data_IF_190584571791
#
_entry.id   IF_190584571791
#
_cell.length_a   1.000
_cell.length_b   1.000
_cell.length_c   1.000
_cell.angle_alpha   90.00
_cell.angle_beta   90.00
_cell.angle_gamma   90.00
#
_symmetry.space_group_name_H-M   'P 1'
#
loop_
_entity.id
_entity.type
_entity.pdbx_description
1 polymer ?
#
# COMPACT_ATOMS: atom_id res chain seq x y z
N UNK A 1 7.53 28.71 11.49
CA UNK A 1 8.55 27.12 11.24
C UNK A 1 7.13 26.22 11.23
N UNK A 2 7.09 25.80 9.92
CA UNK A 2 6.29 24.69 9.68
C UNK A 2 6.30 22.95 10.21
N UNK A 3 5.47 22.44 10.77
CA UNK A 3 5.57 21.00 11.31
C UNK A 3 6.40 20.28 10.24
N UNK A 4 6.58 20.67 9.05
CA UNK A 4 6.76 19.58 8.28
C UNK A 4 8.57 20.16 7.69
N UNK A 5 9.25 21.43 8.53
CA UNK A 5 10.31 21.89 8.70
C UNK A 5 11.02 21.55 9.81
N UNK A 6 10.19 20.80 10.97
CA UNK A 6 11.00 20.49 11.96
C UNK A 6 11.06 18.64 12.04
N UNK A 7 9.84 17.95 11.18
CA UNK A 7 10.25 16.72 10.77
C UNK A 7 11.31 16.52 9.67
N UNK A 8 11.77 17.86 9.00
CA UNK A 8 12.66 16.90 7.43
C UNK A 8 13.99 17.53 8.93
N UNK A 9 14.00 18.28 9.59
CA UNK A 9 15.55 18.41 10.16
C UNK A 9 15.60 17.33 11.02
N UNK A 10 14.64 16.94 11.38
CA UNK A 10 14.53 15.90 12.53
C UNK A 10 15.19 13.91 11.86
N UNK A 11 14.45 14.25 10.89
CA UNK A 11 14.50 12.75 10.34
C UNK A 11 15.53 12.56 9.38
N UNK A 12 16.10 13.84 8.43
CA UNK A 12 16.58 13.73 7.52
C UNK A 12 17.61 13.87 7.73
N UNK A 13 18.35 15.49 8.32
CA UNK A 13 19.27 16.04 8.44
C UNK A 13 20.14 15.88 10.02
N UNK A 14 19.53 15.67 10.86
CA UNK A 14 19.67 14.80 12.04
C UNK A 14 20.28 13.92 12.49
N UNK A 15 19.83 12.74 11.63
CA UNK A 15 19.89 11.63 11.26
C UNK A 15 21.55 11.43 10.96
N UNK A 16 21.65 12.22 9.82
CA UNK A 16 22.96 11.98 8.83
C UNK A 16 23.68 12.35 9.94
N UNK A 17 24.06 13.73 10.60
CA UNK A 17 25.23 14.26 11.99
C UNK A 17 25.08 13.77 12.94
N UNK A 18 24.17 12.74 13.86
CA UNK A 18 24.07 12.21 14.52
C UNK A 18 25.84 11.60 14.38
N UNK A 19 26.50 12.12 16.22
CA UNK A 19 27.48 11.22 16.80
C UNK A 19 27.56 9.66 16.89
N UNK A 20 28.68 9.11 16.34
CA UNK A 20 28.15 7.50 16.60
C UNK A 20 27.46 6.83 18.11
N UNK A 21 27.56 7.92 18.98
CA UNK A 21 26.88 7.27 20.69
C UNK A 21 25.86 7.40 20.43
N UNK A 22 25.00 7.89 19.17
CA UNK A 22 23.44 7.54 18.82
C UNK A 22 22.92 7.70 18.27
N UNK A 23 23.72 6.00 18.04
CA UNK A 23 23.16 5.18 16.24
C UNK A 23 21.93 4.60 16.35
N UNK A 24 21.44 4.36 17.95
CA UNK A 24 20.25 3.96 18.05
C UNK A 24 19.16 4.72 17.89
N UNK A 25 19.14 5.90 17.68
CA UNK A 25 18.37 7.08 17.14
C UNK A 25 18.43 7.79 15.90
N UNK A 26 19.58 7.65 15.37
CA UNK A 26 20.10 7.92 14.12
C UNK A 26 19.33 6.47 13.34
N UNK A 27 19.43 5.07 13.78
CA UNK A 27 18.36 4.13 12.67
C UNK A 27 17.09 3.94 13.25
N UNK A 28 16.55 4.71 14.58
CA UNK A 28 15.36 4.54 14.96
C UNK A 28 14.57 6.26 13.83
N UNK A 29 15.23 7.22 13.56
CA UNK A 29 14.73 8.15 12.75
C UNK A 29 14.93 7.67 11.74
N UNK A 30 15.94 6.93 11.13
CA UNK A 30 16.13 6.16 9.74
C UNK A 30 14.98 5.06 9.46
N UNK A 31 14.24 4.68 10.24
CA UNK A 31 12.99 3.51 10.31
C UNK A 31 11.73 4.68 10.12
N UNK A 32 11.60 5.83 10.18
CA UNK A 32 10.56 6.94 9.81
C UNK A 32 11.22 7.47 8.36
N UNK A 33 12.60 7.10 7.87
CA UNK A 33 13.03 7.34 6.06
C UNK A 33 12.65 6.00 5.48
N UNK A 34 11.32 5.38 5.78
CA UNK A 34 10.83 4.53 5.18
C UNK A 34 10.94 4.37 3.34
N UNK A 35 11.70 3.93 3.30
CA UNK A 35 12.30 3.93 1.49
C UNK A 35 13.05 5.61 1.35
N UNK A 36 13.95 6.61 1.79
CA UNK A 36 13.88 7.85 1.32
C UNK A 36 12.66 8.51 1.09
N UNK A 37 11.84 8.06 1.16
CA UNK A 37 10.44 9.33 0.59
C UNK A 37 9.67 10.07 1.85
N UNK A 38 9.43 11.13 1.91
CA UNK A 38 9.16 12.33 2.81
C UNK A 38 7.62 11.33 3.26
N UNK A 39 7.51 11.31 4.43
CA UNK A 39 6.56 11.21 5.05
C UNK A 39 4.95 11.38 4.45
N UNK A 40 4.31 12.92 4.52
CA UNK A 40 3.46 13.21 3.93
C UNK A 40 3.14 12.16 2.71
N UNK A 41 3.98 12.57 1.26
CA UNK A 41 3.59 11.82 0.14
C UNK A 41 3.00 10.43 0.75
N UNK A 42 4.37 9.69 0.95
CA UNK A 42 4.29 8.17 1.69
C UNK A 42 2.58 7.75 2.19
N UNK A 43 2.27 8.96 3.09
CA UNK A 43 0.88 8.53 3.71
C UNK A 43 -0.34 9.11 2.86
N UNK A 44 -0.28 9.90 1.69
CA UNK A 44 -1.09 10.19 1.06
C UNK A 44 -0.97 9.25 -0.29
N UNK A 45 -0.46 8.53 -0.56
CA UNK A 45 -0.58 7.88 -1.35
C UNK A 45 -0.96 6.31 -0.83
N UNK A 46 -0.56 5.86 0.23
CA UNK A 46 -1.83 4.77 1.34
C UNK A 46 -2.78 5.33 1.28
N UNK A 47 -2.96 6.41 1.53
CA UNK A 47 -4.88 6.70 1.98
C UNK A 47 -5.46 6.71 0.33
N UNK A 48 -4.99 7.14 -0.87
CA UNK A 48 -5.43 7.19 -1.95
C UNK A 48 -5.35 5.72 -2.23
N UNK A 49 -4.13 5.15 -2.04
CA UNK A 49 -4.92 3.58 -2.73
C UNK A 49 -5.52 2.77 -1.98
N UNK A 50 -5.98 3.41 -0.36
CA UNK A 50 -6.78 2.38 0.31
C UNK A 50 -7.94 2.85 0.01
N UNK A 51 -8.13 4.11 -0.47
CA UNK A 51 -9.73 4.48 -0.63
C UNK A 51 -9.71 4.49 -2.66
N UNK A 52 -8.88 4.00 -3.43
CA UNK A 52 -9.03 3.52 -4.47
C UNK A 52 -9.95 2.14 -4.78
N UNK A 53 -10.46 1.33 -4.32
CA UNK A 53 -10.92 0.13 -4.51
C UNK A 53 -12.66 0.58 -4.14
N UNK A 54 -12.84 1.80 -3.53
CA UNK A 54 -14.17 2.63 -3.22
C UNK A 54 -14.58 3.63 -4.20
N UNK A 55 -13.29 4.12 -4.63
CA UNK A 55 -14.10 5.06 -6.40
C UNK A 55 -15.44 5.16 -6.86
N UNK A 56 -15.78 3.76 -6.39
CA UNK A 56 -17.08 3.12 -7.03
C UNK A 56 -18.16 3.55 -6.62
N UNK A 57 -17.99 4.21 -5.49
CA UNK A 57 -18.71 4.60 -4.95
C UNK A 57 -19.34 5.61 -4.77
N UNK A 58 -18.52 6.61 -5.56
CA UNK A 58 -18.47 8.23 -6.16
C UNK A 58 -19.94 7.84 -7.29
N UNK A 59 -20.25 6.91 -7.73
CA UNK A 59 -21.19 6.89 -9.20
C UNK A 59 -22.15 6.42 -8.29
N UNK A 60 -22.30 5.79 -7.30
CA UNK A 60 -23.48 5.00 -6.33
C UNK A 60 -23.60 3.66 -6.24
N UNK A 61 -23.87 3.63 -5.02
CA UNK A 61 -23.28 2.16 -4.11
C UNK A 61 -23.98 0.91 -4.94
N UNK A 62 -24.32 0.82 -6.07
CA UNK A 62 -24.88 -0.09 -7.33
C UNK A 62 -24.01 -0.66 -7.93
N UNK A 63 -22.91 0.86 -8.18
CA UNK A 63 -21.40 -0.07 -8.63
C UNK A 63 -20.19 -0.46 -7.63
N UNK A 64 -20.79 -0.26 -6.32
CA UNK A 64 -19.64 -0.92 -5.31
C UNK A 64 -19.36 -2.10 -5.18
N UNK A 65 -17.95 -2.20 -4.79
CA UNK A 65 -17.43 -3.84 -4.94
C UNK A 65 -17.23 -4.59 -6.51
N UNK A 66 -17.04 -4.17 -7.22
CA UNK A 66 -16.93 -4.45 -8.65
C UNK A 66 -15.71 -5.20 -8.82
N UNK A 67 -15.81 -6.13 -8.99
CA UNK A 67 -14.85 -7.56 -9.20
C UNK A 67 -13.24 -6.76 -9.98
N UNK A 68 -13.17 -6.03 -10.27
CA UNK A 68 -12.58 -5.17 -11.21
C UNK A 68 -11.98 -4.33 -10.09
N UNK A 69 -12.34 -3.09 -9.36
CA UNK A 69 -12.07 -2.39 -8.22
C UNK A 69 -11.45 -3.12 -7.18
N UNK A 70 -12.19 -4.52 -6.78
CA UNK A 70 -11.76 -5.27 -5.46
C UNK A 70 -10.81 -6.20 -5.79
N UNK A 71 -9.81 -6.07 -7.25
CA UNK A 71 -8.98 -7.10 -7.17
C UNK A 71 -7.60 -6.57 -7.67
N UNK A 72 -6.43 -7.10 -7.60
CA UNK A 72 -5.06 -7.07 -7.81
C UNK A 72 -5.24 -6.41 -9.41
N UNK A 73 -5.75 -6.49 -10.58
CA UNK A 73 -5.80 -6.73 -11.61
C UNK A 73 -5.15 -4.76 -12.12
N UNK A 74 -6.39 -3.84 -11.47
CA UNK A 74 -5.92 -2.50 -11.98
C UNK A 74 -4.67 -2.16 -11.00
N UNK A 75 -4.01 -2.50 -9.59
CA UNK A 75 -2.87 -2.84 -9.17
C UNK A 75 -1.92 -3.32 -10.19
N UNK A 76 -1.97 -4.72 -11.26
CA UNK A 76 -1.22 -5.21 -12.05
C UNK A 76 -1.04 -4.26 -13.05
N UNK A 77 -1.82 -3.67 -13.52
CA UNK A 77 -1.18 -2.71 -14.57
C UNK A 77 -1.42 -1.75 -14.57
N UNK A 78 -1.51 -0.87 -13.13
CA UNK A 78 -0.55 -0.04 -13.01
C UNK A 78 1.20 -0.04 -12.74
N UNK A 79 1.18 -1.33 -12.31
CA UNK A 79 2.71 -1.71 -12.27
C UNK A 79 3.52 -2.26 -13.69
N UNK A 80 3.12 -2.68 -14.26
CA UNK A 80 3.55 -3.17 -15.68
C UNK A 80 3.55 -1.63 -16.61
N UNK A 81 2.71 -0.88 -16.57
CA UNK A 81 2.53 -0.22 -17.27
C UNK A 81 3.69 1.41 -16.83
N UNK A 82 4.00 1.31 -15.64
CA UNK A 82 5.30 1.65 -14.90
C UNK A 82 6.71 1.20 -15.12
N UNK A 83 6.36 0.24 -15.04
CA UNK A 83 7.74 -0.83 -15.26
C UNK A 83 8.22 -0.67 -16.98
N UNK A 84 7.11 -0.98 -18.04
CA UNK A 84 7.64 -0.69 -19.07
C UNK A 84 8.00 1.40 -19.73
N UNK A 85 7.94 1.59 -18.30
CA UNK A 85 8.61 3.22 -18.76
C UNK A 85 9.75 3.39 -17.96
N UNK A 86 10.87 4.71 -18.38
CA UNK A 86 11.82 4.82 -17.28
C UNK A 86 11.51 5.09 -16.33
N UNK A 87 11.79 3.99 -15.20
CA UNK A 87 11.29 4.39 -13.91
C UNK A 87 12.06 5.02 -12.79
N UNK A 88 11.90 6.19 -12.32
CA UNK A 88 12.36 6.53 -11.02
C UNK A 88 11.96 6.14 -10.21
N UNK A 89 13.05 5.41 -9.19
CA UNK A 89 13.12 5.16 -7.58
C UNK A 89 11.76 5.38 -6.84
N UNK A 90 11.46 6.84 -6.99
CA UNK A 90 10.60 7.92 -6.02
C UNK A 90 9.65 7.08 -6.41
N UNK A 91 8.69 7.44 -7.45
CA UNK A 91 7.45 7.44 -8.19
C UNK A 91 7.44 5.48 -7.99
N UNK A 92 8.39 4.96 -8.19
CA UNK A 92 8.34 3.20 -7.49
C UNK A 92 8.33 3.19 -6.05
N UNK A 93 8.20 4.11 -5.39
CA UNK A 93 8.01 3.98 -3.92
C UNK A 93 6.57 4.08 -3.80
N UNK A 94 6.17 5.81 -4.07
CA UNK A 94 4.86 5.58 -4.34
C UNK A 94 4.09 5.08 -4.47
N UNK A 95 4.48 4.42 -5.57
CA UNK A 95 3.13 3.53 -6.24
C UNK A 95 3.59 2.70 -4.97
N UNK A 96 4.39 1.72 -4.67
CA UNK A 96 4.44 0.57 -3.31
C UNK A 96 3.77 0.84 -2.48
N UNK A 97 3.70 2.31 -2.16
CA UNK A 97 2.61 2.78 -0.88
C UNK A 97 1.58 2.75 -1.19
N UNK A 98 1.07 2.94 -2.29
CA UNK A 98 -0.36 3.10 -3.35
C UNK A 98 -1.35 1.40 -3.11
N UNK A 99 0.00 0.60 -3.63
CA UNK A 99 -0.28 -0.82 -3.81
C UNK A 99 -0.10 -1.37 -2.16
N UNK A 100 0.53 -0.85 -1.41
CA UNK A 100 0.08 -1.71 0.25
C UNK A 100 -1.20 -0.74 0.91
N UNK A 101 -1.71 0.49 0.38
CA UNK A 101 -2.89 1.31 0.76
C UNK A 101 -4.32 0.24 0.27
N UNK A 102 -4.03 0.03 -0.68
CA UNK A 102 -4.92 -1.14 -1.59
C UNK A 102 -4.97 -2.27 -1.39
N UNK A 103 -4.04 -3.10 -1.23
CA UNK A 103 -3.81 -4.44 0.13
C UNK A 103 -4.70 -4.57 1.18
N UNK A 104 -3.85 -3.62 2.03
CA UNK A 104 -4.68 -3.14 3.32
C UNK A 104 -6.36 -3.11 3.19
N UNK A 105 -6.91 -2.42 2.31
CA UNK A 105 -8.83 -1.86 2.15
C UNK A 105 -8.73 -3.43 1.85
N UNK A 106 -8.31 -4.22 0.71
CA UNK A 106 -8.97 -5.99 0.29
C UNK A 106 -8.72 -6.63 1.11
N UNK A 107 -8.01 -6.25 2.28
CA UNK A 107 -7.73 -7.27 3.23
C UNK A 107 -9.12 -6.49 4.41
N UNK A 108 -9.16 -5.37 4.59
CA UNK A 108 -9.81 -4.61 5.64
C UNK A 108 -11.33 -5.29 5.61
N UNK A 109 -11.82 -5.63 4.01
CA UNK A 109 -13.25 -6.20 3.44
C UNK A 109 -13.09 -6.97 3.99
N UNK A 110 -12.28 -7.78 3.94
CA UNK A 110 -12.41 -9.43 5.00
C UNK A 110 -13.44 -9.48 6.12
N UNK A 111 -13.23 -8.33 7.37
CA UNK A 111 -13.59 -8.17 8.36
C UNK A 111 -14.77 -7.57 7.75
N UNK A 112 -16.19 -8.04 9.13
CA UNK A 112 -17.35 -7.30 9.82
C UNK A 112 -17.31 -5.72 9.56
N UNK A 113 -17.50 -5.04 9.19
CA UNK A 113 -18.01 -3.35 8.87
C UNK A 113 -18.05 -3.28 10.72
N UNK A 114 -19.49 -3.61 11.12
CA UNK A 114 -19.58 -3.24 12.30
C UNK A 114 -18.94 -3.91 13.52
N UNK A 115 -17.63 -4.68 13.44
CA UNK A 115 -16.82 -5.00 14.02
C UNK A 115 -16.32 -4.52 15.38
N UNK A 116 -16.27 -4.59 16.50
CA UNK A 116 -15.21 -3.97 17.59
C UNK A 116 -13.64 -4.28 16.94
N UNK A 117 -12.58 -3.79 17.23
CA UNK A 117 -11.07 -4.47 17.27
C UNK A 117 -10.78 -5.52 17.51
N UNK A 118 -11.50 -6.11 18.56
CA UNK A 118 -11.18 -7.40 19.15
C UNK A 118 -12.23 -8.19 18.70
N UNK A 119 -13.51 -7.99 17.89
CA UNK A 119 -14.44 -8.63 17.29
C UNK A 119 -13.45 -8.94 15.61
N UNK A 120 -12.93 -8.44 15.40
CA UNK A 120 -12.30 -7.87 13.88
C UNK A 120 -11.03 -9.15 14.37
N UNK A 121 -10.14 -8.70 15.19
CA UNK A 121 -9.15 -10.10 15.59
C UNK A 121 -9.46 -11.16 15.70
N UNK A 122 -10.81 -11.74 16.18
CA UNK A 122 -11.44 -13.22 15.91
C UNK A 122 -12.36 -13.52 14.40
N UNK A 123 -12.32 -12.71 13.96
CA UNK A 123 -13.54 -12.99 12.84
C UNK A 123 -12.99 -13.49 11.26
N UNK A 124 -11.36 -14.19 11.30
CA UNK A 124 -10.91 -14.97 10.85
C UNK A 124 -11.44 -16.23 11.04
N UNK A 125 -11.24 -16.49 11.96
CA UNK A 125 -12.03 -17.86 12.80
C UNK A 125 -13.32 -17.89 13.05
N UNK A 126 -14.05 -17.13 12.21
CA UNK A 126 -15.15 -17.58 12.16
C UNK A 126 -15.73 -17.65 10.66
N UNK A 127 -16.75 -18.34 10.29
CA UNK A 127 -17.04 -18.26 8.56
C UNK A 127 -18.55 -17.20 8.54
N UNK A 128 -17.49 -15.92 8.43
CA UNK A 128 -17.88 -14.49 7.87
C UNK A 128 -17.61 -14.84 6.57
N UNK A 129 -18.72 -14.36 5.69
CA UNK A 129 -18.37 -14.30 4.05
C UNK A 129 -18.29 -12.28 4.09
N UNK A 130 -17.63 -11.95 3.68
CA UNK A 130 -17.01 -10.62 3.89
C UNK A 130 -18.06 -10.32 2.27
N UNK A 131 -18.25 -8.81 2.55
CA UNK A 131 -20.13 -8.48 1.98
C UNK A 131 -20.05 -8.25 0.33
N UNK A 132 -20.50 -9.03 -0.58
CA UNK A 132 -21.24 -9.08 -1.43
C UNK A 132 -20.36 -7.90 -2.73
N UNK A 133 -19.10 -8.84 -2.99
CA UNK A 133 -18.52 -8.33 -4.45
C UNK A 133 -19.04 -8.97 -5.58
N UNK A 134 -19.79 -8.09 -6.32
CA UNK A 134 -20.91 -8.54 -7.63
C UNK A 134 -20.29 -9.26 -8.32
N UNK A 135 -21.69 -10.30 -8.55
CA UNK A 135 -20.70 -11.21 -9.58
C UNK A 135 -19.65 -12.51 -9.12
N UNK A 136 -19.38 -11.93 -7.69
CA UNK A 136 -18.76 -12.97 -7.48
C UNK A 136 -19.50 -14.46 -6.77
N UNK A 137 -19.27 -15.77 -6.79
CA UNK A 137 -20.28 -16.36 -5.63
C UNK A 137 -19.26 -16.16 -4.22
N UNK A 138 -20.68 -15.94 -3.44
CA UNK A 138 -20.08 -15.80 -1.99
C UNK A 138 -19.15 -16.73 -1.47
N UNK A 139 -19.36 -17.65 -1.64
CA UNK A 139 -18.19 -18.96 -1.00
C UNK A 139 -16.90 -18.37 -2.03
N UNK A 140 -16.71 -17.40 -2.53
CA UNK A 140 -15.45 -16.83 -3.60
C UNK A 140 -15.00 -16.59 -3.45
N UNK A 141 -15.83 -15.04 -2.49
CA UNK A 141 -15.55 -13.56 -2.11
C UNK A 141 -14.30 -13.11 -1.49
N UNK A 142 -14.12 -14.17 0.00
CA UNK A 142 -13.06 -14.43 0.32
C UNK A 142 -11.79 -14.58 -0.11
N UNK A 143 -11.57 -16.08 -0.79
CA UNK A 143 -10.75 -16.17 -1.28
C UNK A 143 -10.19 -15.50 -2.34
N UNK A 144 -10.97 -14.17 -2.94
CA UNK A 144 -11.04 -13.09 -4.36
C UNK A 144 -10.16 -11.91 -3.29
N UNK A 145 -10.95 -11.56 -2.41
CA UNK A 145 -10.28 -10.59 -1.39
C UNK A 145 -8.60 -10.57 -1.30
N UNK A 146 -8.59 -11.89 -0.87
CA UNK A 146 -7.12 -12.33 0.34
C UNK A 146 -6.28 -12.85 -1.48
N UNK A 147 -6.53 -13.83 -2.14
CA UNK A 147 -5.97 -13.19 -3.30
C UNK A 147 -5.12 -12.20 -3.82
N UNK A 148 -6.12 -11.28 -3.97
CA UNK A 148 -5.73 -10.22 -4.91
C UNK A 148 -5.40 -9.04 -3.90
N UNK A 149 -5.82 -9.23 -2.61
CA UNK A 149 -4.87 -8.62 -1.50
C UNK A 149 -3.13 -9.03 -1.50
N UNK A 150 -2.83 -10.16 -1.50
CA UNK A 150 -1.76 -10.73 -1.52
C UNK A 150 -0.92 -10.39 -2.63
N UNK A 151 -1.59 -11.00 -3.67
CA UNK A 151 -0.69 -10.02 -5.05
C UNK A 151 -0.72 -8.66 -5.59
N UNK A 152 -1.65 -7.88 -4.18
CA UNK A 152 -1.00 -6.69 -4.44
C UNK A 152 0.25 -5.72 -4.05
N UNK A 153 -0.08 -6.90 -2.39
CA UNK A 153 1.26 -6.82 -1.24
C UNK A 153 2.30 -6.93 -2.23
N UNK A 154 2.40 -8.17 -3.08
CA UNK A 154 3.73 -8.42 -3.71
C UNK A 154 4.33 -7.60 -4.76
N UNK A 155 3.27 -6.71 -4.96
CA UNK A 155 3.40 -6.24 -6.29
C UNK A 155 3.97 -4.46 -5.14
N UNK A 156 3.92 -4.59 -4.18
CA UNK A 156 4.21 -3.53 -3.13
C UNK A 156 5.43 -3.63 -2.81
N UNK A 157 5.91 -4.69 -2.17
CA UNK A 157 7.25 -5.53 -1.56
C UNK A 157 8.43 -5.34 -3.04
N UNK A 158 7.85 -5.85 -3.95
CA UNK A 158 8.26 -5.73 -5.14
C UNK A 158 9.00 -4.52 -5.94
N UNK A 159 8.24 -3.67 -5.55
CA UNK A 159 8.15 -2.04 -5.98
C UNK A 159 9.15 -1.79 -5.25
N UNK A 160 9.00 -1.82 -3.87
CA UNK A 160 9.95 -1.40 -2.84
C UNK A 160 11.28 -2.21 -3.06
N UNK A 161 11.36 -3.29 -3.36
CA UNK A 161 13.04 -4.08 -3.24
C UNK A 161 13.75 -3.26 -5.09
N UNK A 162 12.85 -2.78 -6.22
CA UNK A 162 13.41 -2.80 -7.55
C UNK A 162 13.65 -0.93 -6.93
N UNK A 163 13.25 0.10 -5.69
CA UNK A 163 13.49 1.06 -5.53
C UNK A 163 14.31 1.10 -4.74
N UNK A 164 15.03 0.56 -4.27
CA UNK A 164 15.97 0.14 -2.92
C UNK A 164 17.52 -0.35 -4.33
N UNK A 165 17.11 -0.82 -5.30
CA UNK A 165 18.37 -1.45 -5.68
C UNK A 165 17.72 -1.25 -7.66
N UNK A 166 18.10 0.47 -7.47
CA UNK A 166 18.02 0.72 -9.01
C UNK A 166 18.56 0.01 -10.31
N UNK A 167 19.68 -0.39 -9.53
CA UNK A 167 21.06 -1.03 -10.84
C UNK A 167 20.34 -2.42 -11.41
N UNK A 168 18.87 -2.60 -10.68
CA UNK A 168 18.10 -3.67 -11.54
C UNK A 168 17.10 -3.43 -12.55
N UNK A 169 17.17 -2.21 -12.48
CA UNK A 169 16.13 -1.23 -13.41
C UNK A 169 17.05 -1.39 -15.27
N UNK A 170 18.35 -1.34 -14.31
CA UNK A 170 19.41 -1.08 -15.92
C UNK A 170 19.86 -1.94 -16.68
N UNK A 171 18.92 -3.71 -15.80
CA UNK A 171 18.79 -5.10 -16.88
C UNK A 171 17.96 -4.97 -17.43
N UNK A 172 16.54 -4.55 -17.56
CA UNK A 172 15.48 -4.61 -18.11
C UNK A 172 15.38 -4.04 -19.09
N UNK A 173 14.81 -4.94 -20.21
CA UNK A 173 15.03 -4.57 -22.20
C UNK A 173 13.82 -3.64 -21.79
N UNK A 174 14.04 -1.90 -22.41
CA UNK A 174 13.06 -1.56 -22.49
C UNK A 174 12.38 -1.65 -23.99
#
# INVERSE_FOLDING_TARGET
MSAYTIYYILVYQVAKYLPSNYAELANFLSLFQVGKLYFWPALFMVIVGAHFPDFDLDFGARYHRSPLTHSFIIPLALAIFYLLQRPSPDVMRLLAFFFLGYSSHLFLDIFPAKASILARAIAPFKNYTPGDIRGIPEKMEKPWLIGSGLLTLALAILYLLFATHPSWLQLMPL
#
